data_IF_708611144754
#
_entry.id   IF_708611144754
#
_cell.length_a   1.000
_cell.length_b   1.000
_cell.length_c   1.000
_cell.angle_alpha   90.00
_cell.angle_beta   90.00
_cell.angle_gamma   90.00
#
_symmetry.space_group_name_H-M   'P 1'
#
loop_
_entity.id
_entity.type
_entity.pdbx_description
1 polymer ?
#
# COMPACT_ATOMS: atom_id res chain seq x y z
N UNK A 1 -19.86 2.52 -36.02
CA UNK A 1 -19.23 2.22 -34.44
C UNK A 1 -19.53 0.84 -33.92
N UNK A 2 -18.84 0.22 -33.85
CA UNK A 2 -18.91 -1.12 -33.16
C UNK A 2 -19.73 -0.98 -31.35
N UNK A 3 -20.50 -1.29 -31.67
CA UNK A 3 -21.64 -1.54 -29.72
C UNK A 3 -20.31 -1.87 -28.96
N UNK A 4 -20.49 -1.22 -27.63
CA UNK A 4 -19.74 -1.49 -26.49
C UNK A 4 -19.55 -2.96 -26.06
N UNK A 5 -20.90 -3.42 -25.99
CA UNK A 5 -21.10 -5.17 -26.23
C UNK A 5 -19.65 -5.81 -27.13
N UNK A 6 -19.89 -5.86 -28.35
CA UNK A 6 -19.11 -6.61 -29.39
C UNK A 6 -17.62 -5.74 -29.24
N UNK A 7 -17.40 -4.76 -28.96
CA UNK A 7 -16.15 -4.66 -28.58
C UNK A 7 -15.28 -4.93 -27.40
N UNK A 8 -16.16 -5.15 -26.01
CA UNK A 8 -16.11 -5.49 -25.08
C UNK A 8 -15.88 -7.48 -24.92
N UNK A 9 -16.94 -8.25 -25.49
CA UNK A 9 -16.56 -9.49 -26.21
C UNK A 9 -15.74 -9.84 -26.45
N UNK A 10 -14.81 -9.20 -27.91
CA UNK A 10 -14.32 -9.20 -28.56
C UNK A 10 -12.70 -9.20 -27.57
N UNK A 11 -12.71 -7.94 -27.14
CA UNK A 11 -11.80 -8.07 -26.36
C UNK A 11 -11.10 -9.16 -24.96
N UNK A 12 -11.70 -9.76 -24.68
CA UNK A 12 -12.00 -10.38 -23.39
C UNK A 12 -11.56 -11.50 -24.15
N UNK A 13 -12.24 -12.08 -25.48
CA UNK A 13 -11.87 -13.42 -26.22
C UNK A 13 -10.17 -13.20 -26.50
N UNK A 14 -10.24 -12.14 -27.17
CA UNK A 14 -8.74 -11.99 -27.65
C UNK A 14 -7.44 -12.07 -26.28
N UNK A 15 -7.74 -12.37 -25.30
CA UNK A 15 -7.35 -12.32 -24.21
C UNK A 15 -7.45 -13.61 -23.47
N UNK A 16 -8.29 -14.28 -23.72
CA UNK A 16 -8.23 -15.44 -23.43
C UNK A 16 -9.33 -16.11 -22.42
N UNK A 17 -10.35 -14.57 -22.29
CA UNK A 17 -11.14 -15.45 -21.33
C UNK A 17 -12.80 -15.42 -22.35
N UNK A 18 -13.26 -16.92 -21.51
CA UNK A 18 -14.54 -16.78 -22.47
C UNK A 18 -15.50 -16.84 -20.84
N UNK A 19 -16.51 -16.61 -21.44
CA UNK A 19 -18.12 -15.71 -21.17
C UNK A 19 -19.07 -16.38 -20.34
N UNK A 20 -19.28 -17.01 -19.45
CA UNK A 20 -19.82 -18.37 -18.88
C UNK A 20 -19.26 -19.44 -19.08
N UNK A 21 -17.56 -19.41 -19.15
CA UNK A 21 -16.73 -20.20 -19.14
C UNK A 21 -16.38 -21.48 -17.87
N UNK A 22 -15.80 -22.31 -17.53
CA UNK A 22 -15.48 -22.57 -16.30
C UNK A 22 -13.83 -22.54 -15.82
N UNK A 23 -13.26 -21.82 -17.00
CA UNK A 23 -12.09 -21.64 -16.98
C UNK A 23 -11.93 -20.22 -15.06
N UNK A 24 -10.43 -20.61 -14.57
CA UNK A 24 -10.34 -19.70 -13.57
C UNK A 24 -10.91 -18.51 -13.89
N UNK A 25 -10.23 -17.57 -14.84
CA UNK A 25 -10.47 -16.24 -15.10
C UNK A 25 -11.57 -15.97 -15.71
N UNK A 26 -12.35 -16.80 -16.35
CA UNK A 26 -13.64 -16.85 -16.71
C UNK A 26 -14.56 -15.88 -16.58
N UNK A 27 -15.61 -14.84 -16.84
CA UNK A 27 -16.67 -14.62 -15.97
C UNK A 27 -18.12 -14.45 -16.76
N UNK A 28 -18.85 -14.35 -15.34
CA UNK A 28 -20.30 -14.19 -16.33
C UNK A 28 -20.50 -12.78 -15.91
N UNK A 29 -21.26 -12.24 -17.36
CA UNK A 29 -21.92 -11.06 -17.33
C UNK A 29 -23.55 -10.76 -16.63
N UNK A 30 -24.51 -10.61 -16.03
CA UNK A 30 -26.06 -10.83 -15.62
C UNK A 30 -26.32 -9.26 -16.42
N UNK A 31 -25.59 -8.15 -16.82
CA UNK A 31 -25.96 -7.33 -16.95
C UNK A 31 -25.03 -6.50 -17.77
N UNK A 32 -26.30 -6.28 -19.53
CA UNK A 32 -25.42 -5.76 -20.43
C UNK A 32 -24.99 -4.32 -20.02
N UNK A 33 -25.58 -3.51 -19.28
CA UNK A 33 -24.96 -2.15 -18.91
C UNK A 33 -23.42 -2.43 -18.25
N UNK A 34 -22.77 -3.33 -18.21
CA UNK A 34 -21.69 -3.69 -17.87
C UNK A 34 -20.63 -3.37 -18.67
N UNK A 35 -20.90 -3.31 -20.14
CA UNK A 35 -19.81 -3.21 -21.40
C UNK A 35 -19.66 -1.42 -21.49
N UNK A 36 -21.05 -0.66 -21.30
CA UNK A 36 -20.83 0.85 -21.47
C UNK A 36 -20.06 1.55 -20.43
N UNK A 37 -20.52 0.72 -19.33
CA UNK A 37 -19.45 1.37 -17.78
C UNK A 37 -18.43 1.15 -18.25
N UNK A 38 -17.88 -0.31 -18.12
CA UNK A 38 -16.33 -0.52 -17.86
C UNK A 38 -15.35 0.31 -19.31
N UNK A 39 -15.76 0.42 -20.00
CA UNK A 39 -15.59 1.31 -21.30
C UNK A 39 -15.36 2.78 -21.15
N UNK A 40 -16.87 3.24 -20.40
CA UNK A 40 -16.53 4.52 -19.69
C UNK A 40 -15.56 4.57 -18.68
N UNK A 41 -15.70 4.18 -17.57
CA UNK A 41 -15.10 4.37 -16.14
C UNK A 41 -14.15 3.62 -15.75
N UNK A 42 -13.76 2.54 -17.16
CA UNK A 42 -12.39 1.99 -16.91
C UNK A 42 -12.77 0.89 -15.42
N UNK A 43 -11.48 1.11 -14.69
CA UNK A 43 -11.11 0.07 -13.00
C UNK A 43 -11.96 0.78 -12.22
N UNK A 44 -12.69 1.83 -11.93
CA UNK A 44 -14.00 2.01 -11.29
C UNK A 44 -15.02 1.78 -11.81
N UNK A 45 -15.47 1.59 -13.19
CA UNK A 45 -16.69 1.02 -13.91
C UNK A 45 -16.54 -0.95 -13.75
N UNK A 46 -15.32 -1.15 -13.55
CA UNK A 46 -15.14 -2.67 -13.45
C UNK A 46 -15.19 -2.99 -12.15
N UNK A 47 -14.88 -2.06 -11.10
CA UNK A 47 -15.55 -2.80 -9.81
C UNK A 47 -16.46 -2.09 -9.36
N UNK A 48 -16.96 -1.29 -9.91
CA UNK A 48 -18.70 -0.78 -9.14
C UNK A 48 -19.26 -1.53 -9.51
N UNK A 49 -19.13 -2.00 -11.27
CA UNK A 49 -20.24 -3.03 -11.48
C UNK A 49 -20.14 -4.40 -11.17
N UNK A 50 -18.81 -4.93 -10.17
CA UNK A 50 -18.47 -6.01 -9.68
C UNK A 50 -19.76 -6.14 -8.36
N UNK A 51 -19.60 -4.87 -7.74
CA UNK A 51 -20.26 -4.22 -6.41
C UNK A 51 -21.86 -4.61 -6.86
N UNK A 52 -22.10 -4.18 -7.98
CA UNK A 52 -23.86 -3.82 -8.09
C UNK A 52 -24.11 -5.50 -8.52
N UNK A 53 -23.19 -6.36 -8.84
CA UNK A 53 -23.86 -7.78 -9.27
C UNK A 53 -24.01 -7.90 -10.67
N UNK A 54 -23.34 -6.94 -11.76
CA UNK A 54 -23.96 -6.75 -12.95
C UNK A 54 -22.45 -8.04 -13.58
N UNK A 55 -21.71 -8.52 -12.80
CA UNK A 55 -20.79 -9.78 -13.62
C UNK A 55 -19.68 -10.40 -12.82
N UNK A 56 -19.35 -11.32 -12.88
CA UNK A 56 -18.59 -12.57 -11.58
C UNK A 56 -17.30 -12.73 -12.40
N UNK A 57 -16.79 -13.27 -11.70
CA UNK A 57 -15.67 -14.02 -12.53
C UNK A 57 -15.33 -15.53 -11.33
N UNK A 58 -14.97 -16.90 -11.59
CA UNK A 58 -14.90 -18.24 -10.96
C UNK A 58 -13.88 -17.43 -10.25
N UNK A 59 -12.71 -17.00 -10.26
CA UNK A 59 -11.46 -16.39 -9.58
C UNK A 59 -10.93 -15.52 -10.01
N UNK A 60 -11.80 -14.17 -9.01
CA UNK A 60 -11.49 -12.62 -9.15
C UNK A 60 -9.54 -12.15 -9.43
N UNK A 61 -9.40 -12.99 -8.85
CA UNK A 61 -7.57 -13.10 -8.96
C UNK A 61 -6.99 -13.37 -10.12
N UNK A 62 -7.64 -14.24 -10.44
CA UNK A 62 -7.10 -15.06 -11.72
C UNK A 62 -6.93 -14.24 -13.13
N UNK A 63 -8.84 -13.54 -13.09
CA UNK A 63 -9.10 -12.94 -13.65
C UNK A 63 -8.17 -11.55 -14.16
N UNK A 64 -8.15 -10.73 -12.48
CA UNK A 64 -7.17 -9.52 -12.46
C UNK A 64 -5.91 -9.49 -12.86
N UNK A 65 -5.06 -10.82 -12.56
CA UNK A 65 -3.99 -11.08 -12.93
C UNK A 65 -3.53 -11.25 -14.71
N UNK A 66 -4.91 -11.90 -15.58
CA UNK A 66 -4.85 -11.75 -16.62
C UNK A 66 -5.15 -10.79 -17.32
N UNK A 67 -6.07 -9.60 -16.84
CA UNK A 67 -6.26 -8.85 -17.36
C UNK A 67 -5.50 -7.54 -17.76
N UNK A 68 -4.53 -8.13 -16.49
CA UNK A 68 -3.05 -6.54 -16.15
C UNK A 68 -2.06 -7.29 -17.18
N UNK A 69 -1.74 -8.69 -17.69
CA UNK A 69 -1.03 -9.67 -17.84
C UNK A 69 -1.11 -9.01 -19.13
N UNK A 70 -2.18 -9.08 -19.79
CA UNK A 70 -2.86 -8.65 -21.23
C UNK A 70 -2.99 -7.59 -21.70
N UNK A 71 -2.87 -6.82 -20.61
CA UNK A 71 -2.76 -5.45 -20.45
C UNK A 71 -3.86 -4.77 -21.25
N UNK A 72 -5.34 -5.50 -21.07
CA UNK A 72 -6.50 -4.89 -21.84
C UNK A 72 -6.89 -3.57 -21.52
N UNK A 73 -6.08 -2.70 -20.51
CA UNK A 73 -6.65 -1.37 -20.26
C UNK A 73 -5.79 -0.69 -21.32
N UNK A 74 -5.25 -1.15 -21.86
CA UNK A 74 -4.64 0.31 -23.06
C UNK A 74 -5.15 0.13 -24.69
N UNK A 75 -6.27 -1.24 -24.48
CA UNK A 75 -6.53 -1.29 -25.57
C UNK A 75 -8.29 -0.47 -25.67
N UNK A 76 -8.45 0.18 -24.39
CA UNK A 76 -10.15 1.10 -23.46
C UNK A 76 -9.06 2.09 -23.97
N UNK A 77 -10.10 3.26 -24.83
CA UNK A 77 -9.81 4.22 -25.03
C UNK A 77 -10.35 5.44 -23.95
N UNK A 78 -9.36 6.59 -23.52
CA UNK A 78 -9.98 6.98 -22.14
C UNK A 78 -10.87 8.21 -23.13
N UNK A 79 -11.76 8.35 -21.65
CA UNK A 79 -12.96 9.00 -21.93
C UNK A 79 -13.27 9.97 -21.28
N UNK A 80 -13.97 11.68 -21.38
CA UNK A 80 -14.06 12.81 -21.22
C UNK A 80 -14.23 12.27 -19.67
N UNK A 81 -15.19 11.77 -19.06
CA UNK A 81 -15.97 11.57 -17.89
C UNK A 81 -14.26 11.00 -17.19
N UNK A 82 -13.79 10.11 -17.29
CA UNK A 82 -12.52 9.79 -16.96
C UNK A 82 -11.34 10.57 -16.74
N UNK A 83 -11.17 11.81 -17.80
CA UNK A 83 -10.27 12.35 -17.42
C UNK A 83 -10.46 13.54 -16.19
N UNK A 84 -11.92 13.96 -16.37
CA UNK A 84 -12.83 15.03 -15.23
C UNK A 84 -12.48 14.18 -13.58
N UNK A 85 -12.64 12.52 -13.76
CA UNK A 85 -12.16 11.96 -12.67
C UNK A 85 -10.87 11.71 -12.31
N UNK A 86 -9.75 11.91 -12.84
CA UNK A 86 -8.56 11.73 -12.86
C UNK A 86 -7.99 13.22 -12.37
N UNK A 87 -8.79 14.35 -13.44
CA UNK A 87 -8.68 15.67 -12.62
C UNK A 87 -8.71 15.37 -11.25
N UNK A 88 -9.49 15.49 -10.82
CA UNK A 88 -10.28 15.50 -9.37
C UNK A 88 -9.67 14.65 -8.40
N UNK A 89 -8.91 13.67 -8.87
CA UNK A 89 -7.63 13.35 -7.96
C UNK A 89 -7.20 14.06 -8.02
N UNK A 90 -6.02 14.71 -9.40
CA UNK A 90 -5.11 15.49 -8.93
C UNK A 90 -5.47 17.18 -8.27
N UNK A 91 -6.60 17.15 -8.59
CA UNK A 91 -7.02 19.08 -7.82
C UNK A 91 -7.28 19.03 -6.16
N UNK A 92 -7.43 17.47 -5.88
CA UNK A 92 -8.22 17.48 -4.56
C UNK A 92 -7.53 16.90 -3.53
N UNK A 93 -6.87 16.43 -3.61
CA UNK A 93 -5.86 15.42 -2.36
C UNK A 93 -4.08 15.88 -2.63
N UNK A 94 -4.18 16.85 -2.01
CA UNK A 94 -2.26 17.46 -1.42
C UNK A 94 -2.26 16.78 -0.05
N UNK A 95 -1.45 15.46 0.07
CA UNK A 95 -0.66 15.02 1.58
C UNK A 95 -0.43 15.98 2.31
N UNK A 96 -1.31 17.26 2.46
CA UNK A 96 -1.06 17.92 3.70
C UNK A 96 -1.06 17.25 4.71
N UNK A 97 -0.72 17.88 6.32
CA UNK A 97 -0.92 16.98 7.53
C UNK A 97 -2.45 16.94 8.09
N UNK A 98 -3.34 17.95 7.92
CA UNK A 98 -4.76 17.54 8.18
C UNK A 98 -5.46 16.66 7.03
N UNK A 99 -4.45 16.32 5.81
CA UNK A 99 -5.15 15.72 4.82
C UNK A 99 -4.73 13.87 5.14
N UNK A 100 -3.54 13.80 5.47
CA UNK A 100 -3.07 12.59 5.57
C UNK A 100 -3.50 11.91 6.88
N UNK A 101 -3.83 12.73 8.04
CA UNK A 101 -5.02 12.46 9.19
C UNK A 101 -5.90 12.26 9.17
N UNK A 102 -6.86 12.81 8.29
CA UNK A 102 -8.04 12.11 8.24
C UNK A 102 -8.42 11.27 7.20
N UNK A 103 -7.51 10.66 6.50
CA UNK A 103 -7.38 9.88 5.25
C UNK A 103 -7.14 8.79 6.01
N UNK A 104 -6.49 8.75 7.15
CA UNK A 104 -5.66 7.16 7.81
C UNK A 104 -6.67 7.09 8.70
N UNK A 105 -7.62 8.50 8.84
CA UNK A 105 -8.78 7.62 10.29
C UNK A 105 -9.72 7.12 9.39
N UNK A 106 -9.95 7.97 8.45
CA UNK A 106 -11.51 7.14 7.14
C UNK A 106 -11.23 6.16 6.73
N UNK A 107 -10.11 5.53 6.57
CA UNK A 107 -9.48 3.98 6.00
C UNK A 107 -9.46 3.03 7.80
N UNK A 108 -8.61 3.53 8.88
CA UNK A 108 -8.68 2.69 10.07
C UNK A 108 -9.99 2.81 10.87
N UNK A 109 -10.81 3.68 10.95
CA UNK A 109 -12.06 3.71 11.53
C UNK A 109 -13.38 2.75 11.05
N UNK A 110 -13.80 1.57 10.53
CA UNK A 110 -14.17 0.83 9.95
C UNK A 110 -14.38 -0.80 11.20
N UNK A 111 -13.72 -0.11 12.11
CA UNK A 111 -13.59 -1.23 13.47
C UNK A 111 -12.35 -2.08 13.31
N UNK A 112 -11.71 -2.32 14.62
CA UNK A 112 -10.49 -3.46 14.57
C UNK A 112 -11.29 -4.88 14.13
N UNK A 113 -12.32 -5.04 14.66
CA UNK A 113 -12.84 -6.58 14.36
C UNK A 113 -12.65 -7.39 13.12
N UNK A 114 -12.41 -6.73 12.21
CA UNK A 114 -12.14 -7.03 10.95
C UNK A 114 -10.65 -7.21 10.91
N UNK A 115 -9.97 -6.29 11.09
CA UNK A 115 -8.55 -6.74 11.09
C UNK A 115 -8.39 -7.61 11.94
N UNK A 116 -8.29 -8.26 13.35
CA UNK A 116 -8.01 -9.17 13.88
C UNK A 116 -8.74 -10.66 13.56
N UNK A 117 -9.62 -10.10 12.74
CA UNK A 117 -9.92 -11.36 11.80
C UNK A 117 -9.04 -12.09 10.86
N UNK A 118 -8.77 -11.03 10.25
CA UNK A 118 -8.20 -10.92 8.76
C UNK A 118 -6.25 -11.21 8.74
N UNK A 119 -5.57 -9.99 10.02
CA UNK A 119 -4.35 -10.37 10.02
C UNK A 119 -3.83 -11.19 10.60
N UNK A 120 -2.37 -11.33 10.77
CA UNK A 120 -1.69 -12.10 11.60
C UNK A 120 -2.13 -12.13 13.29
N UNK A 121 -1.51 -12.67 14.14
CA UNK A 121 -1.45 -12.19 15.59
C UNK A 121 -0.59 -11.03 15.88
N UNK A 122 0.07 -10.52 15.40
CA UNK A 122 0.55 -8.92 15.33
C UNK A 122 0.04 -7.63 14.92
N UNK A 123 -1.40 -7.91 14.17
CA UNK A 123 -2.12 -7.15 13.50
C UNK A 123 -1.09 -6.08 12.45
N UNK A 124 -0.24 -7.14 11.19
CA UNK A 124 0.48 -6.57 10.77
C UNK A 124 -0.02 -6.13 8.88
N UNK A 125 -0.58 -5.38 8.67
CA UNK A 125 -1.47 -4.88 7.39
C UNK A 125 -0.54 -4.26 6.49
N UNK A 126 0.41 -5.51 6.15
CA UNK A 126 1.29 -5.28 5.07
C UNK A 126 1.75 -6.53 4.24
N UNK A 127 2.75 -6.57 3.40
CA UNK A 127 3.30 -7.62 2.52
C UNK A 127 3.79 -8.59 3.45
N UNK A 128 3.40 -9.91 3.70
CA UNK A 128 4.00 -10.67 4.58
C UNK A 128 5.73 -11.61 3.85
N UNK A 129 6.44 -12.35 4.21
CA UNK A 129 7.84 -12.98 3.11
C UNK A 129 7.36 -14.18 3.60
N UNK A 130 7.28 -14.86 2.21
CA UNK A 130 6.86 -16.89 2.64
C UNK A 130 7.81 -17.49 2.44
N UNK A 131 9.24 -17.23 2.22
CA UNK A 131 10.43 -18.28 1.47
C UNK A 131 10.87 -19.33 2.37
N UNK A 132 10.14 -19.24 3.56
CA UNK A 132 10.74 -20.20 4.58
C UNK A 132 9.29 -20.30 5.20
N UNK A 133 7.93 -20.29 5.03
CA UNK A 133 6.81 -20.20 5.68
C UNK A 133 5.85 -20.98 5.27
N UNK A 134 5.32 -21.58 5.96
CA UNK A 134 3.58 -22.01 5.42
C UNK A 134 2.36 -21.61 6.08
N UNK A 135 2.46 -20.22 6.74
CA UNK A 135 1.29 -19.82 7.12
C UNK A 135 1.45 -18.60 7.45
N UNK A 136 0.11 -17.05 7.14
CA UNK A 136 0.61 -16.03 7.66
C UNK A 136 1.41 -15.37 8.65
N UNK A 137 1.12 -15.97 9.91
CA UNK A 137 2.04 -15.85 11.20
C UNK A 137 3.51 -15.87 11.16
N UNK A 138 3.75 -16.58 10.27
CA UNK A 138 5.03 -17.33 10.48
C UNK A 138 5.41 -16.71 8.98
N UNK A 139 5.04 -16.25 8.18
CA UNK A 139 5.51 -15.28 7.22
C UNK A 139 5.55 -14.04 7.61
N UNK A 140 4.87 -13.32 8.45
CA UNK A 140 4.74 -11.89 8.54
C UNK A 140 6.01 -12.14 10.09
N UNK A 141 6.17 -13.36 10.57
CA UNK A 141 7.25 -12.62 11.89
C UNK A 141 8.75 -12.98 10.69
N UNK A 142 8.30 -13.52 9.52
CA UNK A 142 10.23 -13.46 8.67
C UNK A 142 10.32 -12.69 7.99
N UNK A 143 9.51 -11.94 7.63
CA UNK A 143 9.30 -10.32 6.86
C UNK A 143 10.00 -9.66 7.79
N UNK A 144 9.23 -9.19 9.13
CA UNK A 144 9.49 -8.35 10.84
C UNK A 144 11.06 -9.07 10.71
N UNK A 145 11.77 -10.11 11.39
CA UNK A 145 12.80 -10.96 11.22
C UNK A 145 13.60 -9.94 9.86
N UNK A 146 13.20 -9.92 8.66
CA UNK A 146 13.93 -9.59 7.59
C UNK A 146 14.80 -8.37 7.68
N UNK A 147 13.46 -7.23 7.81
CA UNK A 147 13.81 -6.39 8.45
C UNK A 147 14.47 -5.70 9.44
N UNK A 148 14.74 -6.37 10.72
CA UNK A 148 15.58 -6.04 11.71
C UNK A 148 17.19 -6.42 11.31
N UNK A 149 17.01 -7.71 10.38
CA UNK A 149 18.74 -7.88 10.05
C UNK A 149 19.01 -6.99 9.20
N UNK A 150 18.66 -7.01 8.40
CA UNK A 150 18.69 -5.61 7.15
C UNK A 150 18.96 -4.56 7.82
N UNK A 151 18.24 -4.14 8.89
CA UNK A 151 18.55 -2.65 9.90
C UNK A 151 19.78 -2.84 10.48
N UNK A 152 20.39 -4.34 10.49
CA UNK A 152 21.53 -4.38 11.76
C UNK A 152 20.78 -3.95 13.07
N UNK A 153 19.96 -4.38 13.22
CA UNK A 153 20.00 -3.92 15.10
C UNK A 153 20.49 -4.50 15.81
N UNK A 154 20.93 -3.93 17.13
CA UNK A 154 21.87 -4.11 17.98
C UNK A 154 21.53 -4.03 19.04
N UNK A 155 21.17 -4.75 20.34
CA UNK A 155 21.15 -4.09 21.69
C UNK A 155 20.89 -3.09 22.31
N UNK A 156 20.00 -1.67 22.86
CA UNK A 156 20.33 -0.93 23.10
C UNK A 156 20.52 0.21 22.06
N UNK A 157 19.92 -0.16 20.60
CA UNK A 157 19.72 0.92 19.85
C UNK A 157 18.62 1.39 19.79
N UNK A 158 18.71 2.52 19.52
CA UNK A 158 17.21 3.78 19.24
C UNK A 158 16.65 3.60 17.63
N UNK A 159 15.43 2.88 17.26
CA UNK A 159 14.66 2.57 16.78
C UNK A 159 14.01 3.78 16.28
N UNK A 160 13.27 4.03 14.93
CA UNK A 160 12.29 4.80 15.05
C UNK A 160 11.36 4.24 13.82
N UNK A 161 10.25 3.74 14.10
CA UNK A 161 9.25 3.32 13.28
C UNK A 161 8.15 4.45 13.01
N UNK A 162 8.44 4.76 11.51
CA UNK A 162 7.35 5.63 11.05
C UNK A 162 6.25 4.82 10.55
N UNK A 163 4.97 5.07 10.77
CA UNK A 163 3.69 4.67 10.45
C UNK A 163 4.06 2.87 11.31
N UNK A 164 3.65 3.38 13.08
CA UNK A 164 3.92 2.24 13.45
C UNK A 164 2.24 0.94 13.44
N UNK A 165 1.49 1.52 13.17
CA UNK A 165 0.17 1.22 13.03
C UNK A 165 -0.40 0.54 14.39
N UNK A 166 -0.75 -0.51 14.28
CA UNK A 166 -0.77 -1.26 15.74
C UNK A 166 0.12 -1.69 17.12
N UNK A 167 1.59 -1.21 16.13
CA UNK A 167 2.81 -1.28 17.13
C UNK A 167 3.24 -3.20 16.89
N UNK A 168 2.75 -3.68 16.11
CA UNK A 168 3.07 -5.04 15.57
C UNK A 168 4.37 -5.32 15.53
N UNK A 169 5.54 -4.24 14.87
CA UNK A 169 6.98 -4.60 14.27
C UNK A 169 7.60 -3.72 15.54
N UNK A 170 7.28 -2.59 16.33
CA UNK A 170 7.51 -1.90 17.51
C UNK A 170 8.25 -3.14 18.46
N UNK A 171 7.01 -3.98 18.55
CA UNK A 171 6.82 -5.02 19.45
C UNK A 171 7.89 -5.98 19.14
N UNK A 172 7.84 -6.80 17.95
CA UNK A 172 8.91 -7.40 18.01
C UNK A 172 10.43 -6.92 17.81
N UNK A 173 10.53 -5.80 17.67
CA UNK A 173 12.15 -5.53 17.15
C UNK A 173 12.35 -5.08 18.51
N UNK A 174 11.88 -4.85 19.58
CA UNK A 174 11.73 -4.64 21.42
C UNK A 174 11.85 -6.08 21.66
N UNK A 175 11.37 -6.96 21.87
CA UNK A 175 11.40 -8.56 22.23
C UNK A 175 11.96 -9.42 21.63
N UNK A 176 12.51 -9.24 20.57
CA UNK A 176 13.73 -9.63 19.93
C UNK A 176 15.16 -9.45 19.60
N UNK A 177 15.07 -8.21 19.96
CA UNK A 177 16.41 -7.46 19.46
C UNK A 177 16.92 -6.39 20.33
N UNK A 178 16.04 -6.36 21.43
CA UNK A 178 16.23 -5.71 22.10
C UNK A 178 16.90 -4.38 22.73
N UNK A 179 15.91 -3.59 21.21
CA UNK A 179 15.99 -1.80 21.29
C UNK A 179 14.66 -1.35 21.56
N UNK A 180 15.18 0.38 21.74
CA UNK A 180 14.41 1.06 22.43
C UNK A 180 13.52 1.63 21.19
N UNK A 181 12.60 1.25 20.87
CA UNK A 181 11.45 1.84 20.03
C UNK A 181 10.45 3.02 20.22
N UNK A 182 10.60 4.41 19.47
CA UNK A 182 10.06 5.27 18.99
C UNK A 182 8.90 4.55 17.64
N UNK A 183 7.82 4.46 17.93
CA UNK A 183 6.74 4.41 17.15
C UNK A 183 5.97 5.74 16.70
N UNK A 184 5.68 5.89 15.84
CA UNK A 184 4.77 7.25 15.61
C UNK A 184 3.62 6.59 14.35
N UNK A 185 2.28 7.44 14.74
CA UNK A 185 1.31 7.39 13.78
C UNK A 185 0.27 8.51 14.29
N UNK A 186 -0.26 8.93 12.82
CA UNK A 186 -1.26 10.16 13.12
C UNK A 186 -2.97 9.21 13.81
N UNK A 187 -3.11 8.22 13.11
CA UNK A 187 -4.40 7.62 13.15
C UNK A 187 -4.83 7.17 15.08
N UNK A 188 -6.21 7.73 15.47
CA UNK A 188 -5.93 7.79 16.85
C UNK A 188 -6.08 6.48 17.66
N UNK A 189 -7.15 5.38 17.01
CA UNK A 189 -7.25 4.04 17.04
C UNK A 189 -6.57 3.26 17.23
N UNK A 190 -5.17 3.42 16.37
CA UNK A 190 -3.99 2.36 16.31
C UNK A 190 -3.38 2.81 17.65
N UNK A 191 -3.23 4.11 17.99
CA UNK A 191 -2.00 4.54 19.43
C UNK A 191 -2.38 3.90 20.37
N UNK A 192 -3.87 3.77 20.75
CA UNK A 192 -4.44 3.41 21.94
C UNK A 192 -4.10 1.47 21.84
N UNK A 193 -4.35 0.92 21.19
CA UNK A 193 -3.56 -0.77 21.14
C UNK A 193 -2.40 -0.96 21.18
N UNK A 194 -1.66 0.18 19.95
CA UNK A 194 0.06 -0.02 20.17
C UNK A 194 0.32 -0.29 21.60
N UNK A 195 0.01 1.47 22.09
CA UNK A 195 0.29 1.45 23.90
C UNK A 195 0.06 0.26 25.03
N UNK A 196 -0.80 -0.35 24.21
CA UNK A 196 -1.40 -1.32 25.32
C UNK A 196 -0.54 -2.42 24.59
N UNK A 197 -0.57 -3.18 23.57
CA UNK A 197 0.75 -4.14 23.25
C UNK A 197 1.77 -4.03 24.10
N UNK A 198 2.80 -2.88 23.57
CA UNK A 198 3.62 -2.31 24.60
C UNK A 198 4.19 -1.68 25.39
N UNK A 199 3.26 -1.66 26.64
CA UNK A 199 3.08 -0.95 27.45
C UNK A 199 4.29 -1.30 28.39
N UNK A 200 5.10 -3.24 28.71
CA UNK A 200 5.59 -3.64 28.97
C UNK A 200 7.31 -3.43 28.56
N UNK A 201 7.16 -3.06 27.24
CA UNK A 201 8.57 -3.17 26.92
C UNK A 201 8.89 -1.55 26.51
N UNK A 202 10.58 -1.57 25.61
CA UNK A 202 10.93 -0.32 26.02
C UNK A 202 10.19 0.66 25.05
N UNK A 203 9.12 0.48 24.81
CA UNK A 203 8.54 1.06 23.30
C UNK A 203 7.75 2.51 23.73
N UNK A 204 7.97 3.65 22.82
CA UNK A 204 7.58 4.82 22.81
C UNK A 204 6.13 5.13 22.12
N UNK A 205 4.63 4.99 22.01
CA UNK A 205 4.32 5.04 20.74
C UNK A 205 3.55 6.58 20.99
N UNK A 206 3.41 7.53 20.14
CA UNK A 206 3.06 9.02 19.57
C UNK A 206 2.46 9.07 18.79
N UNK A 207 1.40 9.58 18.92
CA UNK A 207 0.55 10.39 17.87
C UNK A 207 0.86 11.19 17.48
N UNK A 208 1.85 11.90 16.48
CA UNK A 208 2.17 12.58 15.92
C UNK A 208 2.90 12.50 14.23
N UNK A 209 2.97 13.13 13.61
CA UNK A 209 3.20 13.54 12.19
C UNK A 209 4.82 13.27 12.00
N UNK A 210 5.52 12.71 11.20
CA UNK A 210 6.85 12.31 10.90
C UNK A 210 7.11 13.58 11.21
N UNK A 211 6.90 14.76 9.69
CA UNK A 211 7.12 15.81 9.77
C UNK A 211 7.58 16.98 11.53
N UNK A 212 6.72 16.64 12.16
CA UNK A 212 6.78 17.38 13.50
C UNK A 212 7.51 16.43 14.32
N UNK A 213 8.39 15.00 14.36
CA UNK A 213 8.99 14.82 15.30
C UNK A 213 10.59 15.20 15.31
N UNK A 214 11.32 15.24 16.38
CA UNK A 214 12.34 15.87 17.07
C UNK A 214 13.01 14.36 16.81
N UNK A 215 14.86 14.84 16.99
CA UNK A 215 15.60 13.55 17.90
C UNK A 215 16.60 13.20 16.94
N UNK A 216 17.52 11.95 16.74
CA UNK A 216 18.35 11.25 16.70
C UNK A 216 17.93 9.78 17.01
N UNK A 217 18.03 9.12 15.75
CA UNK A 217 17.81 7.27 15.68
C UNK A 217 18.85 7.12 15.40
N UNK A 218 19.24 5.91 15.76
CA UNK A 218 20.44 4.45 15.16
C UNK A 218 19.68 4.00 13.76
N UNK A 219 18.61 3.75 13.56
CA UNK A 219 17.92 2.86 13.00
C UNK A 219 16.49 3.70 12.69
N UNK A 220 16.25 3.86 11.21
CA UNK A 220 14.80 4.03 10.84
C UNK A 220 14.24 3.13 10.09
N UNK A 221 12.94 2.66 10.16
CA UNK A 221 12.01 1.71 9.37
C UNK A 221 10.61 2.61 9.07
N UNK A 222 10.31 2.32 7.99
CA UNK A 222 8.78 2.58 7.46
C UNK A 222 8.10 1.69 6.52
N UNK A 223 6.88 1.06 7.05
CA UNK A 223 6.20 0.00 6.13
C UNK A 223 4.99 0.45 5.49
N UNK A 224 4.36 0.56 4.68
CA UNK A 224 3.28 0.83 3.76
C UNK A 224 3.14 2.03 4.25
N UNK A 225 3.87 3.24 4.64
CA UNK A 225 3.58 4.67 4.51
C UNK A 225 4.25 5.40 3.51
N UNK A 226 5.12 5.09 2.47
CA UNK A 226 5.35 5.77 1.25
C UNK A 226 4.21 5.98 0.10
N UNK A 227 3.46 5.00 -0.36
CA UNK A 227 1.90 5.07 -0.86
C UNK A 227 1.28 6.40 -0.54
N UNK A 228 1.18 6.66 0.85
CA UNK A 228 0.58 8.20 1.46
C UNK A 228 1.51 9.44 1.75
N UNK A 229 2.68 9.46 1.08
CA UNK A 229 3.13 10.69 1.08
C UNK A 229 3.24 11.45 -0.14
N UNK A 230 2.53 10.71 -1.12
CA UNK A 230 2.56 11.21 -2.52
C UNK A 230 3.83 11.70 -3.50
N UNK A 231 3.49 11.84 -4.31
CA UNK A 231 4.81 12.01 -5.67
C UNK A 231 5.43 13.42 -5.12
N UNK A 232 5.14 14.54 -4.98
CA UNK A 232 5.57 15.49 -4.65
C UNK A 232 6.34 16.02 -3.57
N UNK A 233 5.94 14.89 -2.23
CA UNK A 233 6.22 15.47 -0.54
C UNK A 233 7.62 14.11 -0.75
N UNK A 234 7.95 13.15 -1.43
CA UNK A 234 8.93 12.26 -1.25
C UNK A 234 10.30 12.70 -1.44
N UNK A 235 10.67 14.08 -1.69
CA UNK A 235 12.01 14.85 -1.26
C UNK A 235 12.01 15.46 0.32
N UNK A 236 11.01 15.87 0.79
CA UNK A 236 10.65 16.10 1.81
C UNK A 236 10.92 14.99 2.62
N UNK A 237 9.98 14.14 2.61
CA UNK A 237 10.19 13.03 3.55
C UNK A 237 11.43 12.39 4.09
N UNK A 238 12.38 11.89 2.54
CA UNK A 238 14.00 11.38 3.05
C UNK A 238 14.67 12.45 3.54
N UNK A 239 14.36 13.89 3.18
CA UNK A 239 15.18 14.83 4.09
C UNK A 239 14.80 14.38 5.84
N UNK A 240 13.89 14.85 5.64
CA UNK A 240 13.32 14.56 7.36
C UNK A 240 13.70 13.21 7.68
N UNK A 241 13.45 12.54 7.26
CA UNK A 241 14.66 11.10 7.43
C UNK A 241 15.92 11.07 7.97
N UNK A 242 16.82 12.00 6.91
CA UNK A 242 18.02 11.72 7.13
C UNK A 242 18.29 12.89 8.45
N UNK A 243 17.47 13.92 8.45
CA UNK A 243 17.61 15.15 9.94
C UNK A 243 17.13 14.36 10.90
N UNK A 244 16.57 12.87 11.40
CA UNK A 244 16.17 12.31 11.92
C UNK A 244 17.59 11.20 12.36
N UNK A 245 18.24 10.88 11.62
CA UNK A 245 19.48 9.62 11.44
C UNK A 245 20.58 10.20 12.05
N UNK A 246 21.13 9.61 13.15
CA UNK A 246 22.87 9.71 13.20
C UNK A 246 23.29 9.31 12.02
N UNK A 247 24.77 10.18 12.05
CA UNK A 247 25.77 10.25 10.89
C UNK A 247 25.85 8.95 10.16
N UNK A 248 26.32 8.01 11.12
CA UNK A 248 26.46 6.58 11.03
C UNK A 248 24.82 5.59 10.42
N UNK A 249 23.89 6.70 10.71
CA UNK A 249 22.35 5.28 10.63
C UNK A 249 22.14 4.50 9.26
N UNK A 250 21.17 4.40 9.67
CA UNK A 250 20.43 3.48 8.87
C UNK A 250 18.96 3.46 8.24
N UNK A 251 18.06 3.45 7.28
CA UNK A 251 16.93 3.45 7.18
C UNK A 251 16.69 2.22 6.30
N UNK A 252 15.39 1.65 6.65
CA UNK A 252 14.57 1.07 5.68
C UNK A 252 13.43 1.39 5.16
N UNK A 253 13.07 0.93 4.21
CA UNK A 253 11.69 1.46 3.73
C UNK A 253 11.33 0.27 2.76
N UNK A 254 9.75 0.13 3.69
CA UNK A 254 9.01 -1.04 2.76
C UNK A 254 7.78 -0.61 1.94
N UNK A 255 7.87 -0.41 1.05
CA UNK A 255 6.65 0.05 0.56
C UNK A 255 6.51 -0.64 -1.56
N UNK A 256 4.89 -1.05 -1.35
CA UNK A 256 4.10 -1.00 -2.85
C UNK A 256 5.28 -0.27 -3.61
N UNK A 257 5.54 -0.54 -4.92
CA UNK A 257 5.75 0.31 -5.65
C UNK A 257 5.24 -0.14 -7.26
N UNK A 258 5.68 1.02 -8.00
CA UNK A 258 5.04 1.12 -9.58
C UNK A 258 5.73 0.93 -10.55
N UNK A 259 5.86 0.09 -11.85
CA UNK A 259 6.82 0.09 -12.32
C UNK A 259 6.81 1.93 -13.45
N UNK A 260 5.58 2.22 -13.73
CA UNK A 260 5.51 3.41 -13.81
C UNK A 260 5.30 4.31 -12.85
N UNK A 261 6.24 5.93 -13.88
CA UNK A 261 6.26 7.15 -13.33
C UNK A 261 4.67 8.08 -12.98
N UNK A 262 3.58 7.44 -11.69
CA UNK A 262 2.67 7.87 -11.57
C UNK A 262 2.61 9.55 -11.21
N UNK A 263 1.54 10.20 -11.07
CA UNK A 263 1.16 11.47 -10.09
C UNK A 263 0.12 11.33 -9.27
N UNK A 264 -0.93 10.03 -9.86
CA UNK A 264 -2.36 9.55 -9.40
C UNK A 264 -2.42 8.40 -9.03
N UNK A 265 -2.92 8.13 -8.14
CA UNK A 265 -3.65 6.60 -8.23
C UNK A 265 -4.43 5.95 -9.18
N UNK A 266 -4.82 4.49 -8.72
CA UNK A 266 -6.34 3.80 -9.19
C UNK A 266 -7.11 4.28 -8.44
N UNK A 267 -8.26 5.19 -9.48
CA UNK A 267 -9.76 5.75 -8.78
C UNK A 267 -10.22 4.72 -8.29
N UNK A 268 -10.48 3.52 -8.52
CA UNK A 268 -11.27 2.81 -7.24
C UNK A 268 -10.51 2.57 -6.20
N UNK A 269 -9.33 2.40 -6.00
CA UNK A 269 -8.46 2.52 -5.06
C UNK A 269 -8.68 4.19 -4.06
N UNK A 270 -8.61 5.32 -5.00
CA UNK A 270 -8.74 6.35 -4.62
C UNK A 270 -10.59 6.54 -3.76
N UNK A 271 -11.39 6.38 -4.72
CA UNK A 271 -12.43 5.68 -4.11
C UNK A 271 -12.68 5.28 -2.52
N UNK A 272 -12.19 3.99 -2.58
CA UNK A 272 -13.02 2.94 -1.51
C UNK A 272 -12.53 2.49 -1.02
N UNK A 273 -11.25 2.64 -1.30
CA UNK A 273 -9.95 2.07 0.06
C UNK A 273 -8.67 2.88 0.55
N UNK A 274 -8.34 3.75 -0.40
CA UNK A 274 -6.74 4.05 -0.13
C UNK A 274 -6.86 5.80 -0.95
N UNK A 275 -8.07 6.70 -0.33
CA UNK A 275 -7.78 8.16 -0.78
C UNK A 275 -6.79 8.99 -0.50
N UNK A 276 -6.22 9.27 -2.27
CA UNK A 276 -5.00 10.05 -1.98
C UNK A 276 -3.89 9.30 -2.13
N UNK A 277 -3.56 7.97 -2.40
CA UNK A 277 -2.22 6.78 -2.14
C UNK A 277 -2.01 6.75 -3.80
N UNK A 278 -0.75 7.03 -4.09
CA UNK A 278 0.15 6.78 -5.39
C UNK A 278 1.18 5.62 -4.82
N UNK A 279 1.05 4.91 -5.42
CA UNK A 279 2.28 4.15 -5.75
C UNK A 279 3.50 4.61 -5.94
N UNK A 280 4.70 5.30 -5.82
CA UNK A 280 5.69 5.46 -6.42
C UNK A 280 6.52 4.60 -7.18
N UNK A 281 7.20 4.92 -8.52
CA UNK A 281 8.37 4.29 -9.09
C UNK A 281 9.72 4.04 -8.32
N UNK A 282 10.38 3.32 -8.56
CA UNK A 282 12.10 3.00 -8.43
C UNK A 282 12.26 4.24 -9.04
N UNK A 283 12.31 5.12 -9.51
CA UNK A 283 12.65 6.28 -10.15
C UNK A 283 12.24 7.32 -9.67
N UNK A 284 11.22 6.94 -8.98
CA UNK A 284 10.85 8.28 -8.48
C UNK A 284 11.38 8.35 -6.95
N UNK A 285 11.91 7.04 -6.17
CA UNK A 285 12.51 6.66 -5.11
C UNK A 285 14.23 7.32 -4.99
N UNK A 286 14.43 6.86 -5.96
CA UNK A 286 15.67 7.40 -6.48
C UNK A 286 15.92 8.72 -6.24
N UNK A 287 15.65 9.75 -7.15
CA UNK A 287 15.17 10.99 -7.44
C UNK A 287 15.22 11.65 -5.88
N UNK A 288 13.89 10.90 -5.32
CA UNK A 288 14.22 11.30 -3.81
C UNK A 288 14.94 11.78 -2.97
N UNK A 289 15.68 10.48 -3.34
CA UNK A 289 17.06 9.84 -2.09
C UNK A 289 17.96 10.91 -2.58
N UNK A 290 18.14 11.61 -3.27
CA UNK A 290 18.89 12.19 -4.30
C UNK A 290 20.64 12.07 -4.05
N UNK A 291 21.23 12.86 -3.46
CA UNK A 291 22.51 12.88 -3.28
C UNK A 291 23.32 12.77 -1.88
N UNK A 292 22.17 12.40 -1.24
CA UNK A 292 22.14 12.41 0.26
C UNK A 292 21.98 11.20 1.22
N UNK A 293 21.83 10.27 0.24
CA UNK A 293 21.80 8.93 0.67
C UNK A 293 22.17 7.82 -0.53
N UNK A 294 22.74 6.92 -0.16
CA UNK A 294 23.51 5.77 -0.85
C UNK A 294 22.37 4.68 -0.43
N UNK A 295 21.84 4.32 -1.64
CA UNK A 295 20.64 3.10 -1.97
C UNK A 295 21.89 1.96 -1.87
N UNK A 296 21.98 1.04 -0.59
CA UNK A 296 22.51 0.37 -0.24
C UNK A 296 22.42 -0.84 -0.66
N UNK A 297 20.81 -1.32 -0.78
CA UNK A 297 19.94 -2.72 -1.30
C UNK A 297 18.51 -2.13 -1.42
N UNK A 298 18.23 -2.77 -2.80
CA UNK A 298 17.13 -3.11 -3.49
C UNK A 298 16.21 -4.26 -3.63
N UNK A 299 15.31 -4.54 -2.40
CA UNK A 299 14.65 -6.27 -2.69
C UNK A 299 12.99 -6.04 -2.71
N UNK A 300 12.98 -6.86 -4.09
CA UNK A 300 11.52 -6.85 -5.13
C UNK A 300 11.10 -8.73 -4.17
N UNK A 301 10.20 -8.66 -3.46
CA UNK A 301 9.27 -9.88 -3.39
C UNK A 301 7.64 -9.32 -3.72
N UNK A 302 7.27 -8.71 -4.81
CA UNK A 302 5.85 -8.40 -4.96
C UNK A 302 5.24 -9.98 -5.29
N UNK A 303 5.56 -11.38 -5.61
CA UNK A 303 4.71 -12.30 -5.22
C UNK A 303 4.47 -12.62 -4.50
N UNK A 304 4.94 -12.22 -3.15
CA UNK A 304 4.46 -12.56 -2.12
C UNK A 304 3.43 -11.79 -1.22
N UNK A 305 2.85 -10.89 -1.70
CA UNK A 305 2.12 -9.79 -1.49
C UNK A 305 0.97 -10.22 -2.30
#
# INVERSE_FOLDING_TARGET
>A
MTDAATFGRRLLADAGVTLGGDGPHDITVHDDRFWERVLRDRELGLGESYQDGWWDANELDEFLCLAQTADLRSAVRRSPQLLLTIGRAYVGKRQTRRGARRNAQAHYDIGNDLYERMLDKRMIYSCAYWQDADDLDTAQEAKLDLICRKLGLEPGMRLLDIGCGWGGFAQYAAERYDVHVTGITPAGEQVAIARERTASLPVDIRQIDYRDLDGTFDRITSIGMMEHVGPDYLATFFAKCRDLLDPDGMMLHHTIASNDWKKTGDPWFDRYIFPGGVLPSLGQIGKAAGGDWSIEDVHNFGPDY
#
